data_IF_855971807681
#
_entry.id   IF_855971807681
#
_cell.length_a   1.000
_cell.length_b   1.000
_cell.length_c   1.000
_cell.angle_alpha   90.00
_cell.angle_beta   90.00
_cell.angle_gamma   90.00
#
_symmetry.space_group_name_H-M   'P 1'
#
loop_
_entity.id
_entity.type
_entity.pdbx_description
1 polymer ?
#
# COMPACT_ATOMS: atom_id res chain seq x y z
N UNK A 1 -15.38 14.88 -20.03
CA UNK A 1 -13.92 14.58 -19.37
C UNK A 1 -14.19 13.95 -17.54
N UNK A 2 -13.45 12.85 -17.72
CA UNK A 2 -13.90 12.16 -16.88
C UNK A 2 -12.61 12.93 -15.79
N UNK A 3 -13.04 13.24 -14.24
CA UNK A 3 -12.64 13.42 -12.90
C UNK A 3 -11.77 12.13 -12.50
N UNK A 4 -10.71 11.55 -13.02
CA UNK A 4 -9.95 10.30 -12.26
C UNK A 4 -9.78 11.15 -10.88
N UNK A 5 -10.15 10.96 -10.36
CA UNK A 5 -9.99 11.76 -8.63
C UNK A 5 -8.59 10.99 -8.76
N UNK A 6 -7.47 11.97 -8.08
CA UNK A 6 -6.12 11.92 -7.73
C UNK A 6 -6.30 10.93 -6.84
N UNK A 7 -5.91 9.19 -7.21
CA UNK A 7 -5.82 8.50 -6.52
C UNK A 7 -4.71 8.41 -5.48
N UNK A 8 -5.12 8.93 -4.06
CA UNK A 8 -3.88 9.13 -3.07
C UNK A 8 -4.33 8.29 -1.91
N UNK A 9 -3.17 7.87 -1.08
CA UNK A 9 -3.77 6.84 0.19
C UNK A 9 -3.95 7.88 0.84
N UNK A 10 -4.92 6.96 1.87
CA UNK A 10 -6.01 7.96 3.00
C UNK A 10 -5.33 7.18 4.40
N UNK A 11 -5.45 8.05 5.19
CA UNK A 11 -4.89 7.74 6.83
C UNK A 11 -5.29 6.08 7.07
N UNK A 12 -4.55 5.58 6.97
CA UNK A 12 -4.90 3.45 7.80
C UNK A 12 -4.51 2.60 6.23
N UNK A 13 -4.32 3.13 5.28
CA UNK A 13 -3.79 2.30 4.15
C UNK A 13 -2.36 2.12 3.89
N UNK A 14 -2.46 0.93 3.25
CA UNK A 14 -0.94 0.24 3.49
C UNK A 14 -0.42 0.53 1.95
N UNK A 15 0.80 1.45 2.55
CA UNK A 15 1.96 1.51 1.42
C UNK A 15 2.95 0.22 1.37
N UNK A 16 3.34 -0.13 0.58
CA UNK A 16 4.21 -0.78 0.23
C UNK A 16 5.08 -0.32 -0.65
N UNK A 17 7.07 -0.37 -0.12
CA UNK A 17 7.80 0.62 -0.40
C UNK A 17 9.02 -0.10 -0.98
N UNK A 18 9.64 -0.18 -1.76
CA UNK A 18 10.97 -0.73 -2.52
C UNK A 18 11.67 -0.08 -1.76
N UNK A 19 12.94 -0.87 -0.43
CA UNK A 19 13.96 -0.57 -0.12
C UNK A 19 14.80 -0.60 -0.70
N UNK A 20 16.06 0.31 -0.68
CA UNK A 20 17.90 -0.11 -1.52
C UNK A 20 18.42 -0.80 -0.47
N UNK A 21 17.87 -1.54 0.72
CA UNK A 21 18.32 -2.18 1.84
C UNK A 21 18.51 -3.54 1.22
N UNK A 22 19.88 -4.26 1.64
CA UNK A 22 20.33 -5.19 0.98
C UNK A 22 19.57 -6.44 2.13
N UNK A 23 19.22 -6.43 2.86
CA UNK A 23 18.57 -7.48 3.46
C UNK A 23 16.94 -7.71 3.51
N UNK A 24 16.54 -6.24 3.15
CA UNK A 24 14.80 -6.21 2.81
C UNK A 24 14.73 -4.97 1.66
N UNK A 25 13.88 -5.80 0.73
CA UNK A 25 13.57 -5.17 -0.73
C UNK A 25 12.30 -4.78 -0.68
N UNK A 26 11.76 -4.93 0.35
CA UNK A 26 10.29 -4.07 0.41
C UNK A 26 10.06 -3.77 1.67
N UNK A 27 9.34 -3.12 1.91
CA UNK A 27 8.73 -2.25 3.28
C UNK A 27 6.93 -2.43 2.83
N UNK A 28 6.35 -2.85 4.31
CA UNK A 28 4.87 -2.14 4.57
C UNK A 28 5.08 -1.12 5.36
N UNK A 29 4.52 -0.41 5.39
CA UNK A 29 3.76 0.71 6.05
C UNK A 29 2.08 1.10 6.17
N UNK A 30 1.93 1.40 7.45
CA UNK A 30 0.65 1.98 7.07
C UNK A 30 0.80 3.79 6.72
N UNK A 31 0.14 4.35 6.62
CA UNK A 31 0.13 5.50 5.80
C UNK A 31 0.14 6.46 7.37
N UNK A 32 1.07 7.29 7.67
CA UNK A 32 1.54 8.09 8.90
C UNK A 32 2.00 7.33 10.10
N UNK A 33 2.51 5.84 9.92
CA UNK A 33 3.24 5.48 10.91
C UNK A 33 4.70 4.74 10.79
N UNK A 34 5.55 4.79 11.23
CA UNK A 34 6.60 4.11 10.99
C UNK A 34 6.89 2.33 10.11
N UNK A 35 8.01 2.01 9.36
CA UNK A 35 7.62 0.71 9.00
C UNK A 35 7.42 -0.35 9.30
N UNK A 36 6.30 -1.24 9.36
CA UNK A 36 6.30 -2.17 10.57
C UNK A 36 6.70 -3.32 10.10
N UNK A 37 6.71 -3.82 9.13
CA UNK A 37 6.95 -4.74 8.32
C UNK A 37 8.02 -4.78 7.20
N UNK A 38 9.15 -5.40 7.13
CA UNK A 38 10.17 -5.51 5.79
C UNK A 38 10.05 -7.19 5.58
N UNK A 39 10.17 -7.03 3.74
CA UNK A 39 9.63 -8.13 3.09
C UNK A 39 11.11 -8.72 2.19
N UNK A 40 11.36 -9.66 1.92
CA UNK A 40 12.29 -10.12 0.87
C UNK A 40 12.47 -10.00 -0.50
N UNK A 41 10.73 -10.43 -0.87
CA UNK A 41 10.02 -10.60 -1.95
C UNK A 41 8.77 -9.51 -2.55
N UNK A 42 8.66 -9.04 -3.11
CA UNK A 42 7.20 -8.36 -4.15
C UNK A 42 6.01 -9.09 -3.52
N UNK A 43 5.93 -10.75 -3.72
CA UNK A 43 5.03 -11.57 -3.82
C UNK A 43 4.57 -11.29 -2.10
N UNK A 44 5.56 -11.50 -1.28
CA UNK A 44 5.67 -11.63 0.34
C UNK A 44 4.99 -10.58 1.02
N UNK A 45 5.68 -9.13 -0.03
CA UNK A 45 4.79 -7.92 0.35
C UNK A 45 3.37 -7.51 0.39
N UNK A 46 2.77 -8.14 -1.05
CA UNK A 46 1.67 -8.38 -1.37
C UNK A 46 0.65 -9.13 -0.31
N UNK A 47 1.33 -10.31 -0.24
CA UNK A 47 0.10 -11.18 0.75
C UNK A 47 -0.08 -10.40 1.62
N UNK A 48 1.50 -10.24 1.98
CA UNK A 48 0.66 -9.95 3.79
C UNK A 48 0.28 -8.58 3.47
N UNK A 49 0.40 -7.41 2.69
CA UNK A 49 -0.57 -6.42 2.29
C UNK A 49 -2.04 -6.56 2.81
N UNK A 50 -2.27 -7.86 1.62
CA UNK A 50 -3.65 -8.28 1.20
C UNK A 50 -4.20 -8.70 2.61
N UNK A 51 -4.01 -9.46 3.03
CA UNK A 51 -4.48 -10.08 4.42
C UNK A 51 -4.94 -8.80 5.37
N UNK A 52 -3.37 -8.01 5.70
CA UNK A 52 -3.72 -7.10 6.63
C UNK A 52 -5.40 -6.02 6.21
N UNK A 53 -5.09 -5.87 4.61
CA UNK A 53 -5.85 -4.91 4.07
C UNK A 53 -7.46 -5.80 3.81
N UNK A 54 -7.78 -6.85 4.01
CA UNK A 54 -8.69 -7.73 3.96
C UNK A 54 -9.07 -7.93 5.56
N UNK A 55 -8.13 -7.68 6.49
CA UNK A 55 -9.00 -7.65 7.91
C UNK A 55 -9.10 -6.11 8.32
N UNK A 56 -8.80 -5.50 7.92
CA UNK A 56 -9.36 -3.67 8.10
C UNK A 56 -10.24 -3.10 7.06
N UNK A 57 -10.61 -3.21 5.97
CA UNK A 57 -10.53 -3.02 5.13
C UNK A 57 -10.22 -1.54 4.54
N UNK A 58 -9.21 -2.06 4.48
CA UNK A 58 -7.92 -0.76 3.68
C UNK A 58 -7.67 -1.20 2.40
N UNK A 59 -7.10 0.02 1.93
CA UNK A 59 -6.76 0.11 -0.05
C UNK A 59 -5.12 -0.82 0.71
N UNK A 60 -4.50 -1.49 -0.74
CA UNK A 60 -2.94 -1.39 -0.92
C UNK A 60 -2.56 -0.71 -2.07
N UNK A 61 -1.29 0.27 -1.52
CA UNK A 61 -0.75 1.34 -2.40
C UNK A 61 0.88 0.22 -2.55
N UNK A 62 1.17 1.25 -4.02
CA UNK A 62 2.91 1.12 -4.30
C UNK A 62 3.47 1.78 -4.81
N UNK A 63 4.78 2.02 -3.58
CA UNK A 63 5.57 3.54 -4.21
C UNK A 63 6.56 2.95 -4.09
N UNK A 64 7.86 3.60 -5.31
CA UNK A 64 9.06 3.52 -5.60
C UNK A 64 10.01 4.57 -4.77
N UNK A 65 9.17 6.02 -5.04
CA UNK A 65 9.78 7.03 -4.52
C UNK A 65 9.05 7.79 -3.75
N UNK A 66 8.07 7.56 -3.30
CA UNK A 66 7.56 8.02 -2.13
C UNK A 66 6.87 9.25 -2.65
N UNK A 67 6.32 9.22 -3.70
CA UNK A 67 5.68 10.72 -4.35
C UNK A 67 4.31 10.05 -5.71
N UNK A 68 4.90 8.46 -5.97
CA UNK A 68 3.91 8.42 -7.01
C UNK A 68 3.25 7.07 -6.31
N UNK A 69 2.04 6.89 -6.17
CA UNK A 69 1.08 5.66 -5.60
C UNK A 69 0.44 5.25 -6.70
N UNK A 70 0.50 3.79 -6.65
CA UNK A 70 0.07 3.05 -7.82
C UNK A 70 -0.95 2.48 -6.77
N UNK A 71 -2.62 2.21 -6.71
CA UNK A 71 -3.32 1.31 -5.90
C UNK A 71 -3.52 -0.17 -6.64
N UNK A 72 -2.77 -0.70 -5.65
CA UNK A 72 -2.27 -2.74 -5.62
C UNK A 72 -3.72 -3.10 -5.61
N UNK A 73 -4.26 -3.05 -4.70
CA UNK A 73 -5.86 -3.99 -4.07
C UNK A 73 -6.45 -2.62 -4.08
N UNK A 74 -7.64 -2.98 -4.41
CA UNK A 74 -8.75 -2.40 -3.88
C UNK A 74 -9.71 -2.70 -2.96
N UNK A 75 -9.96 -2.79 -1.58
CA UNK A 75 -10.69 -3.10 -0.39
C UNK A 75 -12.02 -2.64 0.14
N UNK A 76 -11.31 -1.46 0.15
CA UNK A 76 -12.74 -0.32 0.33
C UNK A 76 -13.61 -0.17 -0.61
N UNK A 77 -15.35 -1.13 -0.72
CA UNK A 77 -16.00 -0.74 -1.44
C UNK A 77 -16.10 0.84 -1.32
N UNK A 78 -15.96 1.21 -2.64
CA UNK A 78 -16.23 3.14 -2.53
C UNK A 78 -18.27 2.18 -2.93
N UNK A 79 -18.64 3.28 -1.11
CA UNK A 79 -19.70 3.14 -1.76
C UNK A 79 -20.48 4.44 -2.51
N UNK A 80 -20.92 4.10 -3.56
CA UNK A 80 -21.19 5.22 -4.42
C UNK A 80 -22.68 5.57 -3.74
N UNK A 81 -22.73 6.59 -3.55
CA UNK A 81 -24.03 7.32 -3.42
C UNK A 81 -24.02 8.37 -4.20
#
# INVERSE_FOLDING_TARGET
MVHIPSLSPKIGDVILRRTNDASYRYTLTTTGEAPQIACATFEEAIARADAFAQSHNVEVWHTDDGHVFTRLVERRAVSST
#
